data_IF_836937970451
#
_entry.id   IF_836937970451
#
_cell.length_a   1.000
_cell.length_b   1.000
_cell.length_c   1.000
_cell.angle_alpha   90.00
_cell.angle_beta   90.00
_cell.angle_gamma   90.00
#
_symmetry.space_group_name_H-M   'P 1'
#
loop_
_entity.id
_entity.type
_entity.pdbx_description
1 polymer ?
#
# COMPACT_ATOMS: atom_id res chain seq x y z
N UNK A 1 -0.46 8.16 -19.62
CA UNK A 1 -1.77 8.60 -18.83
C UNK A 1 -2.08 9.01 -17.50
N UNK A 2 -1.99 10.12 -16.82
CA UNK A 2 -1.75 10.70 -15.48
C UNK A 2 -2.99 9.65 -15.27
N UNK A 3 -2.71 8.99 -13.96
CA UNK A 3 -4.13 8.15 -12.98
C UNK A 3 -3.67 9.09 -11.78
N UNK A 4 -4.91 9.15 -11.32
CA UNK A 4 -5.94 9.94 -10.20
C UNK A 4 -5.92 8.87 -9.62
N UNK A 5 -5.67 9.45 -8.37
CA UNK A 5 -6.40 8.45 -7.05
C UNK A 5 -7.17 9.61 -5.94
N UNK A 6 -7.97 9.25 -6.48
CA UNK A 6 -9.35 9.42 -5.58
C UNK A 6 -9.73 8.59 -4.06
N UNK A 7 -9.67 9.25 -2.98
CA UNK A 7 -10.70 8.35 -1.74
C UNK A 7 -11.19 8.86 -1.46
N UNK A 8 -12.58 8.58 -1.28
CA UNK A 8 -13.64 8.79 -0.10
C UNK A 8 -13.56 7.80 1.20
N UNK A 9 -14.69 8.14 2.10
CA UNK A 9 -14.51 7.65 3.62
C UNK A 9 -15.55 7.95 4.05
N UNK A 10 -15.98 7.40 4.96
CA UNK A 10 -17.20 7.63 6.01
C UNK A 10 -16.75 6.31 6.97
N UNK A 11 -17.77 7.00 8.45
CA UNK A 11 -18.20 6.34 9.69
C UNK A 11 -18.61 5.14 9.16
N UNK A 12 -18.07 3.69 9.53
CA UNK A 12 -18.86 2.65 8.85
C UNK A 12 -20.04 2.42 10.28
N UNK A 13 -20.27 2.73 11.10
CA UNK A 13 -20.96 2.85 12.57
C UNK A 13 -22.37 3.75 12.13
N UNK A 14 -22.33 4.67 11.09
CA UNK A 14 -23.37 5.42 11.19
C UNK A 14 -24.16 5.56 9.51
N UNK A 15 -25.20 4.86 9.07
CA UNK A 15 -25.81 4.39 8.29
C UNK A 15 -26.48 5.86 7.56
N UNK A 16 -26.72 6.77 7.76
CA UNK A 16 -26.48 8.14 7.64
C UNK A 16 -25.42 8.51 6.43
N UNK A 17 -23.81 8.18 7.27
CA UNK A 17 -23.06 8.46 6.67
C UNK A 17 -22.81 7.23 5.46
N UNK A 18 -23.12 6.43 5.84
CA UNK A 18 -23.21 5.12 4.29
C UNK A 18 -24.00 5.52 3.28
N UNK A 19 -24.99 6.60 3.17
CA UNK A 19 -25.81 6.37 2.38
C UNK A 19 -25.52 8.16 2.12
N UNK A 20 -24.89 9.14 2.28
CA UNK A 20 -23.81 10.05 1.94
C UNK A 20 -22.77 9.74 1.12
N UNK A 21 -21.92 8.40 1.90
CA UNK A 21 -20.70 7.75 0.95
C UNK A 21 -21.19 7.63 0.00
N UNK A 22 -22.37 7.08 -0.88
CA UNK A 22 -23.19 6.40 -2.18
C UNK A 22 -23.49 7.58 -2.57
N UNK A 23 -23.77 8.44 -1.78
CA UNK A 23 -24.55 10.00 -2.23
C UNK A 23 -23.34 10.19 -3.17
N UNK A 24 -21.79 10.44 -2.58
CA UNK A 24 -20.72 10.93 -3.13
C UNK A 24 -20.30 10.49 -3.92
N UNK A 25 -20.19 9.47 -4.20
CA UNK A 25 -20.01 8.77 -5.37
C UNK A 25 -20.83 8.15 -6.26
N UNK A 26 -21.85 9.15 -6.52
CA UNK A 26 -22.81 9.06 -7.36
C UNK A 26 -22.89 10.94 -7.84
N UNK A 27 -22.25 11.79 -6.74
CA UNK A 27 -21.63 12.71 -7.40
C UNK A 27 -20.67 12.63 -8.03
N UNK A 28 -19.24 12.17 -7.66
CA UNK A 28 -18.12 11.87 -8.29
C UNK A 28 -18.24 11.15 -9.56
N UNK A 29 -18.93 10.37 -9.98
CA UNK A 29 -19.29 10.13 -10.92
C UNK A 29 -19.88 10.94 -12.19
N UNK A 30 -20.56 11.17 -11.57
CA UNK A 30 -21.34 13.04 -12.44
C UNK A 30 -20.33 13.90 -12.78
N UNK A 31 -19.60 14.04 -11.86
CA UNK A 31 -18.48 14.96 -12.20
C UNK A 31 -17.73 14.42 -13.22
N UNK A 32 -16.97 13.13 -13.23
CA UNK A 32 -16.18 12.64 -13.88
C UNK A 32 -16.33 12.42 -15.41
N UNK A 33 -17.68 12.33 -15.39
CA UNK A 33 -18.67 12.49 -16.73
C UNK A 33 -18.49 13.66 -17.99
N UNK A 34 -18.24 14.61 -16.84
CA UNK A 34 -18.00 16.45 -17.17
C UNK A 34 -17.18 16.50 -17.33
N UNK A 35 -16.34 15.71 -16.89
CA UNK A 35 -14.69 16.41 -16.99
C UNK A 35 -14.22 15.47 -18.04
N UNK A 36 -14.96 14.59 -18.56
CA UNK A 36 -14.12 13.11 -19.49
C UNK A 36 -12.28 12.46 -18.65
N UNK A 37 -12.81 12.20 -17.39
CA UNK A 37 -12.05 11.76 -16.49
C UNK A 37 -12.82 10.51 -16.46
N UNK A 38 -13.07 9.22 -16.68
CA UNK A 38 -13.56 8.02 -16.92
C UNK A 38 -13.07 7.29 -15.96
N UNK A 39 -13.97 7.18 -14.46
CA UNK A 39 -13.28 6.11 -13.72
C UNK A 39 -13.34 4.47 -14.34
N UNK A 40 -12.92 3.48 -13.80
CA UNK A 40 -12.94 2.31 -13.86
C UNK A 40 -13.48 1.35 -12.84
N UNK A 41 -14.58 1.01 -12.79
CA UNK A 41 -15.35 0.50 -11.58
C UNK A 41 -14.71 -0.85 -11.02
N UNK A 42 -14.01 -1.81 -12.16
CA UNK A 42 -13.12 -2.83 -12.05
C UNK A 42 -11.77 -2.70 -11.07
N UNK A 43 -11.43 -1.13 -10.78
CA UNK A 43 -10.43 -0.61 -10.13
C UNK A 43 -10.77 0.52 -9.28
N UNK A 44 -11.80 0.08 -8.89
CA UNK A 44 -12.34 0.73 -7.35
C UNK A 44 -12.63 -0.18 -6.51
N UNK A 45 -12.38 0.10 -5.40
CA UNK A 45 -11.94 -1.11 -4.24
C UNK A 45 -12.72 0.03 -3.04
N UNK A 46 -12.89 -0.87 -1.95
CA UNK A 46 -13.62 -0.62 -0.49
C UNK A 46 -12.72 -1.38 0.48
N UNK A 47 -12.21 -0.62 1.17
CA UNK A 47 -12.01 -1.11 2.16
C UNK A 47 -12.04 -0.88 3.60
N UNK A 48 -12.66 -1.72 4.40
CA UNK A 48 -13.42 -1.44 6.10
C UNK A 48 -12.66 -1.74 6.65
N UNK A 49 -12.48 -0.53 7.78
CA UNK A 49 -11.41 -0.52 8.69
C UNK A 49 -11.92 -0.65 9.94
N UNK A 50 -11.35 -1.64 10.65
CA UNK A 50 -11.89 -1.73 11.99
C UNK A 50 -12.49 -2.96 12.32
N UNK A 51 -12.79 -3.02 13.68
CA UNK A 51 -13.52 -4.28 13.96
C UNK A 51 -14.73 -4.25 13.36
N UNK A 52 -15.80 -3.45 13.07
CA UNK A 52 -17.02 -3.90 12.98
C UNK A 52 -17.42 -3.94 11.44
N UNK A 53 -18.23 -5.16 11.21
CA UNK A 53 -18.47 -5.71 9.93
C UNK A 53 -20.15 -4.97 10.00
N UNK A 54 -19.54 -3.72 9.15
CA UNK A 54 -20.89 -3.69 8.23
C UNK A 54 -21.29 -4.23 6.44
N UNK A 55 -22.38 -4.47 6.78
CA UNK A 55 -22.53 -4.95 5.18
C UNK A 55 -22.72 -4.55 4.00
N UNK A 56 -22.82 -2.92 4.33
CA UNK A 56 -22.95 -1.82 3.36
C UNK A 56 -22.12 -2.54 1.75
N UNK A 57 -22.70 -2.72 0.79
CA UNK A 57 -21.83 -2.67 -0.51
C UNK A 57 -22.46 -1.45 -0.94
N UNK A 58 -21.07 -0.76 -1.35
CA UNK A 58 -21.33 0.56 -2.30
C UNK A 58 -21.43 -0.34 -4.11
N UNK A 59 -21.83 1.26 -4.75
CA UNK A 59 -21.79 1.02 -6.51
C UNK A 59 -21.37 2.00 -7.29
N UNK A 60 -20.97 1.76 -8.39
CA UNK A 60 -20.26 2.85 -9.05
C UNK A 60 -21.08 2.01 -10.39
N UNK A 61 -21.49 3.42 -11.27
CA UNK A 61 -22.28 3.72 -12.70
C UNK A 61 -20.61 3.18 -13.60
N UNK A 62 -21.30 2.05 -14.45
CA UNK A 62 -20.15 1.88 -15.62
C UNK A 62 -20.86 2.12 -16.86
N UNK A 63 -20.21 2.48 -17.99
CA UNK A 63 -20.74 2.52 -19.26
C UNK A 63 -20.16 1.54 -20.00
N UNK A 64 -20.98 0.44 -20.27
CA UNK A 64 -20.39 -0.18 -21.65
C UNK A 64 -20.80 0.42 -23.09
N UNK A 65 -20.00 0.15 -24.22
CA UNK A 65 -20.21 0.12 -25.36
C UNK A 65 -21.44 0.67 -26.10
N UNK A 66 -22.62 0.13 -25.24
CA UNK A 66 -23.89 0.02 -25.71
C UNK A 66 -24.76 0.93 -25.13
N UNK A 67 -24.44 2.26 -24.63
CA UNK A 67 -24.92 3.19 -23.80
C UNK A 67 -26.16 2.59 -22.49
N UNK A 68 -25.90 1.64 -21.71
CA UNK A 68 -26.35 1.01 -21.01
C UNK A 68 -25.79 1.43 -19.82
N UNK A 69 -26.27 2.34 -18.66
CA UNK A 69 -25.86 2.45 -17.39
C UNK A 69 -25.60 1.18 -16.32
N UNK A 70 -24.64 0.44 -16.45
CA UNK A 70 -24.95 -0.76 -15.98
C UNK A 70 -24.31 -0.37 -14.17
N UNK A 71 -25.24 -0.39 -12.98
CA UNK A 71 -24.43 -0.05 -11.59
C UNK A 71 -23.74 -1.28 -11.08
N UNK A 72 -22.80 -1.40 -11.31
CA UNK A 72 -21.73 -2.29 -10.27
C UNK A 72 -21.56 -2.26 -9.11
N UNK A 73 -21.48 -3.23 -8.02
CA UNK A 73 -20.96 -3.06 -7.27
C UNK A 73 -19.17 -2.95 -6.69
N UNK A 74 -18.54 -2.46 -6.21
CA UNK A 74 -17.53 -2.44 -5.65
C UNK A 74 -16.94 -3.63 -4.67
N UNK A 75 -15.97 -4.00 -5.25
CA UNK A 75 -15.36 -5.10 -4.63
C UNK A 75 -14.73 -4.72 -3.37
N UNK A 76 -15.04 -5.34 -2.23
CA UNK A 76 -14.72 -5.14 -0.87
C UNK A 76 -12.87 -6.10 -0.75
N UNK A 77 -11.96 -5.44 -0.07
CA UNK A 77 -11.05 -6.24 0.09
C UNK A 77 -10.17 -6.12 1.19
N UNK A 78 -10.30 -6.72 2.25
CA UNK A 78 -9.52 -6.92 3.46
C UNK A 78 -8.31 -5.92 3.36
N UNK A 79 -7.17 -6.27 2.19
CA UNK A 79 -6.07 -5.44 1.88
C UNK A 79 -5.84 -5.00 0.84
N UNK A 80 -5.79 -3.25 1.01
CA UNK A 80 -5.58 -2.48 -0.39
C UNK A 80 -3.80 -1.82 -0.30
N UNK A 81 -3.72 -2.18 -1.82
CA UNK A 81 -2.49 -1.14 -1.52
C UNK A 81 -2.43 0.27 -2.39
N UNK A 82 -2.37 1.40 -1.48
CA UNK A 82 -2.30 2.94 -1.06
C UNK A 82 -0.95 3.29 -1.10
N UNK A 83 -0.80 4.26 -2.48
CA UNK A 83 0.53 5.33 -2.50
C UNK A 83 1.75 4.42 -2.34
N UNK A 84 1.81 2.81 -2.38
CA UNK A 84 2.25 1.89 -2.30
C UNK A 84 3.28 1.26 -0.67
N UNK A 85 2.42 1.70 0.55
CA UNK A 85 1.84 0.94 1.46
C UNK A 85 0.74 0.37 0.84
N UNK A 86 0.67 -0.84 2.19
CA UNK A 86 -0.16 -1.90 2.12
C UNK A 86 -1.23 -1.71 3.11
N UNK A 87 -1.85 -1.23 3.13
CA UNK A 87 -2.88 -1.45 4.17
C UNK A 87 -3.89 -2.37 4.57
N UNK A 88 -3.81 -2.72 5.94
CA UNK A 88 -4.93 -3.95 6.01
C UNK A 88 -6.39 -3.64 7.04
N UNK A 89 -7.24 -4.27 6.70
CA UNK A 89 -8.36 -3.58 7.66
C UNK A 89 -8.15 -3.18 9.08
N UNK A 90 -7.00 -4.22 9.87
CA UNK A 90 -6.67 -3.48 11.39
C UNK A 90 -5.66 -2.57 11.30
N UNK A 91 -4.89 -2.11 10.41
CA UNK A 91 -3.71 -1.11 10.51
C UNK A 91 -2.97 -1.72 11.18
N UNK A 92 -2.28 -3.09 10.88
CA UNK A 92 -1.21 -3.60 11.50
C UNK A 92 -0.27 -3.60 10.92
N UNK A 93 -0.41 -3.16 9.65
CA UNK A 93 0.54 -3.12 8.43
C UNK A 93 1.79 -4.72 8.43
N UNK A 94 1.13 -5.52 8.30
CA UNK A 94 1.96 -7.13 9.04
C UNK A 94 2.92 -7.52 7.43
N UNK A 95 1.39 -7.46 6.90
CA UNK A 95 1.99 -7.34 4.95
C UNK A 95 2.68 -6.50 4.90
N UNK A 96 2.10 -5.06 4.67
CA UNK A 96 3.24 -4.22 4.74
C UNK A 96 5.01 -4.14 4.84
N UNK A 97 5.03 -4.44 5.86
CA UNK A 97 6.19 -5.02 6.70
C UNK A 97 7.07 -5.94 6.09
N UNK A 98 6.83 -7.34 5.66
CA UNK A 98 6.88 -8.60 5.36
C UNK A 98 7.47 -8.47 4.04
N UNK A 99 6.61 -7.02 2.85
CA UNK A 99 7.02 -6.83 1.61
C UNK A 99 7.99 -6.27 1.87
N UNK A 100 8.39 -5.04 2.24
CA UNK A 100 8.95 -4.38 2.51
C UNK A 100 10.46 -5.13 2.84
N UNK A 101 10.42 -5.55 4.11
CA UNK A 101 11.70 -6.49 4.21
C UNK A 101 11.91 -7.61 3.47
N UNK A 102 10.92 -8.18 2.47
CA UNK A 102 11.72 -9.33 2.06
C UNK A 102 12.53 -8.64 0.29
N UNK A 103 11.67 -7.08 0.11
CA UNK A 103 12.48 -6.58 -0.59
C UNK A 103 13.37 -5.82 -0.47
N UNK A 104 14.09 -5.53 1.08
CA UNK A 104 15.07 -5.26 1.19
C UNK A 104 16.23 -5.76 1.29
N UNK A 105 15.71 -7.35 1.76
CA UNK A 105 16.72 -8.30 1.83
C UNK A 105 17.10 -9.37 0.36
N UNK A 106 16.08 -8.86 -0.84
CA UNK A 106 16.37 -9.05 -2.40
C UNK A 106 17.28 -8.30 -2.52
N UNK A 107 17.35 -7.11 -2.34
CA UNK A 107 18.58 -5.62 -2.65
C UNK A 107 19.79 -6.04 -2.44
N UNK A 108 19.62 -6.65 -1.08
CA UNK A 108 21.29 -7.02 -0.14
C UNK A 108 21.60 -8.39 -0.84
N UNK A 109 21.08 -9.22 -1.72
CA UNK A 109 20.91 -10.41 -2.02
C UNK A 109 21.91 -9.56 -3.03
N UNK A 110 21.43 -8.66 -4.25
CA UNK A 110 21.80 -7.98 -5.76
C UNK A 110 23.45 -7.09 -4.94
N UNK A 111 23.16 -6.28 -4.00
CA UNK A 111 24.59 -6.01 -3.42
C UNK A 111 25.89 -6.58 -3.09
N UNK A 112 25.22 -7.93 -2.73
CA UNK A 112 26.40 -9.08 -2.66
C UNK A 112 26.92 -9.78 -3.95
N UNK A 113 25.91 -10.29 -4.67
CA UNK A 113 26.82 -10.99 -5.60
C UNK A 113 26.80 -10.31 -7.02
N UNK A 114 27.12 -8.70 -6.64
CA UNK A 114 27.26 -7.59 -7.95
C UNK A 114 28.90 -7.51 -8.22
N UNK A 115 29.31 -7.62 -6.25
CA UNK A 115 30.88 -6.90 -6.20
C UNK A 115 31.51 -8.21 -5.56
N UNK A 116 32.89 -8.43 -6.17
CA UNK A 116 33.60 -9.55 -5.88
C UNK A 116 34.24 -9.15 -4.25
N UNK A 117 34.61 -7.95 -4.28
CA UNK A 117 35.61 -6.73 -3.20
C UNK A 117 34.60 -5.93 -3.32
N UNK A 118 33.73 -5.64 -1.73
CA UNK A 118 33.12 -4.48 -1.25
C UNK A 118 33.87 -4.07 0.13
N UNK A 119 34.08 -2.81 0.40
CA UNK A 119 34.79 -2.69 1.32
C UNK A 119 34.25 -2.05 1.96
N UNK A 120 33.70 -1.89 3.47
CA UNK A 120 32.64 -1.47 4.01
C UNK A 120 31.71 -0.30 3.97
N UNK A 121 32.98 1.16 3.37
CA UNK A 121 32.74 2.49 3.13
C UNK A 121 31.69 2.12 2.19
N UNK A 122 32.01 1.48 1.35
CA UNK A 122 31.16 1.75 0.16
C UNK A 122 29.79 0.49 0.19
N UNK A 123 30.04 -0.81 1.33
CA UNK A 123 28.63 -0.89 1.60
C UNK A 123 28.00 -0.48 1.89
N UNK A 124 28.21 0.43 3.29
CA UNK A 124 27.11 1.24 3.96
C UNK A 124 26.62 2.48 3.05
N UNK A 125 27.58 2.55 2.29
CA UNK A 125 26.90 3.78 1.09
C UNK A 125 26.28 3.10 0.22
N UNK A 126 26.20 2.15 -0.44
CA UNK A 126 24.89 1.21 -1.27
C UNK A 126 23.64 0.53 0.07
N UNK A 127 24.19 0.36 0.95
CA UNK A 127 22.79 0.14 2.08
C UNK A 127 22.15 1.45 2.43
N UNK A 128 22.55 2.36 2.65
CA UNK A 128 21.86 4.05 2.78
C UNK A 128 21.39 4.44 1.56
N UNK A 129 21.99 3.96 0.44
CA UNK A 129 21.46 4.44 -0.74
C UNK A 129 20.14 3.40 -1.46
N UNK A 130 20.43 2.31 -1.49
CA UNK A 130 19.46 1.19 -2.15
C UNK A 130 18.46 1.15 -0.71
N UNK A 131 19.46 0.58 0.30
CA UNK A 131 18.07 -0.91 1.12
C UNK A 131 17.48 0.31 2.08
N UNK A 132 17.97 1.58 2.71
CA UNK A 132 17.59 1.87 3.80
C UNK A 132 16.59 2.56 3.44
N UNK A 133 16.40 3.59 2.09
CA UNK A 133 14.70 3.81 1.46
C UNK A 133 13.77 3.00 1.64
N UNK A 134 14.04 1.80 1.48
CA UNK A 134 12.72 0.64 1.15
C UNK A 134 12.25 0.28 2.68
N UNK A 135 13.30 0.42 3.64
CA UNK A 135 12.58 0.08 4.86
C UNK A 135 11.56 1.43 5.69
N UNK A 136 12.24 2.58 5.37
CA UNK A 136 11.81 3.30 6.01
C UNK A 136 10.88 4.36 4.95
N UNK A 137 10.63 3.91 3.67
CA UNK A 137 9.67 4.72 3.05
C UNK A 137 8.18 5.10 3.77
N UNK A 138 7.94 5.87 4.05
CA UNK A 138 6.26 6.68 4.86
C UNK A 138 5.94 5.90 5.73
N UNK A 139 7.27 5.65 6.66
CA UNK A 139 7.27 4.98 8.10
C UNK A 139 6.41 5.90 9.31
N UNK A 140 5.62 7.25 8.73
CA UNK A 140 5.34 7.46 9.51
C UNK A 140 3.50 7.20 9.60
N UNK A 141 3.29 6.54 8.55
CA UNK A 141 1.98 5.90 8.65
C UNK A 141 1.80 4.52 9.14
N UNK A 142 3.25 3.67 8.47
CA UNK A 142 2.80 2.15 8.90
C UNK A 142 3.72 2.12 10.52
N UNK A 143 4.36 3.06 10.86
CA UNK A 143 5.32 2.21 12.16
C UNK A 143 4.57 0.95 13.22
N UNK A 144 5.66 0.50 12.71
CA UNK A 144 4.86 -0.87 13.70
C UNK A 144 4.51 -0.62 15.23
N UNK A 145 3.65 -1.36 15.64
CA UNK A 145 3.49 -1.13 17.09
C UNK A 145 3.47 -2.52 18.04
N UNK A 146 3.89 -3.29 16.96
CA UNK A 146 4.18 -5.02 17.80
C UNK A 146 5.83 -4.77 17.73
N UNK A 147 6.34 -5.80 18.56
CA UNK A 147 8.01 -5.83 18.47
C UNK A 147 8.16 -6.85 17.73
N UNK A 148 7.40 -7.74 17.30
CA UNK A 148 7.37 -8.89 16.35
C UNK A 148 7.84 -8.48 15.19
N UNK A 149 7.30 -7.14 14.63
CA UNK A 149 7.48 -6.71 13.80
C UNK A 149 8.36 -5.61 13.18
N UNK A 150 8.90 -5.00 14.48
CA UNK A 150 10.15 -3.75 14.61
C UNK A 150 10.96 -5.48 14.63
N UNK A 151 11.31 -6.04 14.83
CA UNK A 151 12.24 -7.30 15.33
C UNK A 151 12.12 -7.53 13.60
N UNK A 152 11.08 -7.95 12.77
CA UNK A 152 11.16 -8.27 11.36
C UNK A 152 12.35 -7.09 10.27
N UNK A 153 12.17 -6.22 10.57
CA UNK A 153 12.71 -4.69 10.02
C UNK A 153 14.34 -5.10 10.72
N UNK A 154 14.97 -4.94 11.66
CA UNK A 154 15.72 -4.63 12.78
C UNK A 154 16.51 -6.10 12.44
N UNK A 155 15.85 -7.34 11.87
CA UNK A 155 16.52 -8.47 11.50
C UNK A 155 17.53 -8.27 9.79
N UNK A 156 16.53 -7.44 9.15
CA UNK A 156 17.41 -6.72 8.12
C UNK A 156 18.23 -6.34 8.20
N UNK A 157 18.48 -5.22 9.53
CA UNK A 157 19.73 -4.23 9.47
C UNK A 157 20.68 -4.84 10.04
N UNK A 158 20.53 -5.97 10.87
CA UNK A 158 21.45 -7.00 11.90
C UNK A 158 21.86 -8.02 10.85
N UNK A 159 21.15 -8.56 9.62
CA UNK A 159 21.79 -9.22 7.91
C UNK A 159 23.22 -8.65 7.75
N UNK A 160 22.81 -7.09 7.77
CA UNK A 160 23.40 -6.06 6.70
C UNK A 160 24.85 -5.81 7.72
N UNK A 161 24.52 -5.54 8.88
CA UNK A 161 25.65 -5.51 9.80
C UNK A 161 26.37 -6.47 10.18
N UNK A 162 26.36 -7.19 9.78
CA UNK A 162 27.09 -9.06 10.10
C UNK A 162 27.85 -9.35 9.18
N UNK A 163 27.57 -8.38 8.11
CA UNK A 163 28.34 -8.88 6.69
C UNK A 163 29.37 -7.48 6.05
N UNK A 164 29.06 -6.41 6.81
CA UNK A 164 29.82 -5.11 6.84
C UNK A 164 31.08 -5.60 7.58
N UNK A 165 31.16 -6.97 8.48
CA UNK A 165 32.43 -7.25 8.66
C UNK A 165 33.23 -8.28 7.79
N UNK A 166 32.48 -8.45 6.92
CA UNK A 166 33.09 -9.60 6.47
C UNK A 166 35.14 -9.18 5.47
N UNK A 167 35.98 -9.86 6.20
CA UNK A 167 37.20 -10.18 5.90
C UNK A 167 37.85 -8.59 5.15
N UNK A 168 38.92 -8.86 6.49
CA UNK A 168 39.99 -7.82 6.15
C UNK A 168 40.83 -8.97 4.98
N UNK A 169 41.33 -8.22 4.32
CA UNK A 169 42.33 -8.61 3.13
C UNK A 169 43.76 -8.74 4.28
#
# INVERSE_FOLDING_TARGET
MKSYDTKLYTRSDWEEGQQDLQNDLDELHKWSEKCLLKFHPQKCSVIKLGTTKSETTYYMNSRNTDCISQRLPLSVHDTEKDLGVVIDHRLTFKDHIAQASSKANRVLGVIRRSFDYLTKETFVQLYKSLVRPILEYDHCVWQPHLKSLCSDIEDVQRRASHKAHIKPT
#
